data_IF_023764677716
#
_entry.id   IF_023764677716
#
_cell.length_a   1.000
_cell.length_b   1.000
_cell.length_c   1.000
_cell.angle_alpha   90.00
_cell.angle_beta   90.00
_cell.angle_gamma   90.00
#
_symmetry.space_group_name_H-M   'P 1'
#
loop_
_entity.id
_entity.type
_entity.pdbx_description
1 polymer ?
#
# COMPACT_ATOMS: atom_id res chain seq x y z
N UNK A 1 -12.10 16.81 11.12
CA UNK A 1 -11.80 16.87 9.18
C UNK A 1 -10.76 17.68 8.55
N UNK A 2 -9.94 19.31 9.37
CA UNK A 2 -9.06 19.76 8.90
C UNK A 2 -7.59 19.20 9.02
N UNK A 3 -7.39 18.65 10.34
CA UNK A 3 -6.52 17.61 10.18
C UNK A 3 -5.73 16.61 9.19
N UNK A 4 -7.28 15.89 8.82
CA UNK A 4 -6.98 14.94 7.66
C UNK A 4 -6.37 15.76 6.25
N UNK A 5 -7.20 16.69 5.74
CA UNK A 5 -6.94 17.31 4.90
C UNK A 5 -6.11 18.43 4.74
N UNK A 6 -4.88 18.87 5.65
CA UNK A 6 -3.70 19.75 5.69
C UNK A 6 -2.48 18.58 6.23
N UNK A 7 -2.54 17.57 6.64
CA UNK A 7 -1.12 17.07 6.88
C UNK A 7 -1.62 15.61 6.38
N UNK A 8 -2.57 14.73 6.96
CA UNK A 8 -2.68 13.45 6.40
C UNK A 8 -2.89 12.69 5.39
N UNK A 9 -3.69 13.98 4.42
CA UNK A 9 -3.90 14.08 2.82
C UNK A 9 -2.61 14.39 2.11
N UNK A 10 -1.52 14.98 2.35
CA UNK A 10 -0.21 15.90 1.47
C UNK A 10 0.77 14.47 2.11
N UNK A 11 0.34 13.95 3.07
CA UNK A 11 1.76 12.66 3.38
C UNK A 11 1.06 11.78 3.25
N UNK A 12 0.24 11.16 2.62
CA UNK A 12 -0.40 9.77 1.58
C UNK A 12 0.32 9.96 0.72
N UNK A 13 0.05 11.71 -0.27
CA UNK A 13 0.78 11.53 -1.28
C UNK A 13 2.10 11.47 -1.77
N UNK A 14 2.65 12.08 -0.48
CA UNK A 14 4.10 11.68 -0.61
C UNK A 14 4.58 10.42 -0.76
N UNK A 15 3.79 9.87 0.55
CA UNK A 15 4.28 8.27 0.35
C UNK A 15 3.99 7.23 -0.64
N UNK A 16 2.64 7.94 -1.61
CA UNK A 16 2.45 7.13 -2.68
C UNK A 16 3.08 7.68 -3.76
N UNK A 17 3.98 8.86 -4.20
CA UNK A 17 4.97 9.27 -5.24
C UNK A 17 6.39 8.61 -4.59
N UNK A 18 6.72 8.66 -3.56
CA UNK A 18 8.08 7.66 -2.84
C UNK A 18 7.76 6.03 -3.29
N UNK A 19 6.34 5.41 -2.92
CA UNK A 19 6.63 4.07 -3.50
C UNK A 19 6.36 3.79 -4.73
N UNK A 20 5.95 4.96 -5.98
CA UNK A 20 5.81 4.77 -6.93
C UNK A 20 6.87 4.71 -7.54
N UNK A 21 8.06 6.00 -7.21
CA UNK A 21 9.33 6.32 -7.49
C UNK A 21 10.23 4.97 -7.40
N UNK A 22 10.14 4.14 -6.15
CA UNK A 22 10.63 3.42 -6.02
C UNK A 22 10.14 1.89 -5.98
N UNK A 23 8.93 2.11 -6.85
CA UNK A 23 8.57 0.82 -7.47
C UNK A 23 9.42 0.98 -8.86
N UNK A 24 9.48 2.43 -10.21
CA UNK A 24 9.79 2.06 -11.05
C UNK A 24 11.47 2.35 -11.23
N UNK A 25 11.84 2.92 -9.82
CA UNK A 25 13.59 2.30 -9.73
C UNK A 25 13.98 1.18 -9.77
N UNK A 26 12.95 -0.01 -8.86
CA UNK A 26 13.31 -1.67 -8.83
C UNK A 26 13.41 -2.01 -10.28
N UNK A 27 12.45 -1.48 -10.94
CA UNK A 27 12.31 -1.70 -12.69
C UNK A 27 13.29 -1.47 -13.30
N UNK A 28 14.03 -1.04 -13.13
CA UNK A 28 15.49 -0.16 -13.76
C UNK A 28 17.00 -1.00 -12.91
N UNK A 29 16.28 -1.34 -12.29
CA UNK A 29 17.66 -1.10 -11.06
C UNK A 29 17.69 -2.34 -9.86
N UNK A 30 17.49 -3.80 -9.70
CA UNK A 30 16.99 -4.67 -9.06
C UNK A 30 17.75 -4.77 -7.82
N UNK A 31 18.48 -3.85 -7.45
CA UNK A 31 19.49 -3.90 -6.43
C UNK A 31 19.07 -2.63 -5.85
N UNK A 32 17.83 -1.87 -6.22
CA UNK A 32 16.96 -1.07 -4.93
C UNK A 32 16.18 -1.67 -4.79
N UNK A 33 15.26 -2.78 -4.97
CA UNK A 33 14.69 -3.66 -4.02
C UNK A 33 14.64 -3.64 -2.83
N UNK A 34 15.86 -3.57 -2.06
CA UNK A 34 16.08 -3.57 -0.53
C UNK A 34 15.35 -1.95 0.01
N UNK A 35 15.60 -1.42 -0.87
CA UNK A 35 15.03 -0.02 -0.60
C UNK A 35 13.47 -0.11 -0.50
N UNK A 36 12.87 -0.73 -2.04
CA UNK A 36 11.64 -1.03 -1.94
C UNK A 36 10.61 -1.57 -0.96
N UNK A 37 11.73 -2.76 -0.13
CA UNK A 37 11.00 -3.29 1.20
C UNK A 37 10.49 -2.23 2.46
N UNK A 38 11.13 -1.03 2.63
CA UNK A 38 11.87 -0.20 3.58
C UNK A 38 10.42 0.89 3.07
N UNK A 39 10.14 1.24 1.61
CA UNK A 39 9.52 2.05 1.32
C UNK A 39 7.68 1.42 1.69
N UNK A 40 7.64 0.39 1.06
CA UNK A 40 6.58 -0.78 1.65
C UNK A 40 6.66 -0.62 3.20
N UNK A 41 7.52 -1.28 3.94
CA UNK A 41 7.33 -1.08 5.43
C UNK A 41 7.03 0.65 5.77
N UNK A 42 7.18 1.32 5.05
CA UNK A 42 6.83 3.07 5.55
C UNK A 42 5.65 3.13 5.15
N UNK A 43 5.07 2.45 3.92
CA UNK A 43 3.84 2.99 3.52
C UNK A 43 2.81 2.41 4.06
N UNK A 44 2.84 0.56 4.82
CA UNK A 44 1.84 0.24 5.99
C UNK A 44 2.04 1.24 7.03
N UNK A 45 2.97 2.16 7.46
CA UNK A 45 2.59 2.69 8.65
C UNK A 45 2.06 4.17 8.39
N UNK A 46 2.01 5.34 7.30
CA UNK A 46 0.88 5.37 6.03
C UNK A 46 -0.14 5.40 6.61
N UNK A 47 -0.81 4.12 5.63
CA UNK A 47 -1.81 3.73 5.97
C UNK A 47 -2.66 3.69 6.91
N UNK A 48 -1.60 3.12 7.85
CA UNK A 48 -2.22 3.18 9.17
C UNK A 48 -2.87 4.58 10.23
N UNK A 49 -1.65 5.31 9.72
CA UNK A 49 -1.78 6.54 10.28
C UNK A 49 -3.50 7.02 9.26
N UNK A 50 -3.12 7.21 8.05
CA UNK A 50 -4.92 7.29 7.32
C UNK A 50 -5.86 6.86 7.89
N UNK A 51 -5.76 5.61 8.38
CA UNK A 51 -6.97 4.61 8.98
C UNK A 51 -7.21 5.25 10.06
N UNK A 52 -6.57 5.07 10.81
CA UNK A 52 -6.66 6.05 12.38
C UNK A 52 -7.74 7.11 12.67
N UNK A 53 -7.10 8.16 11.63
CA UNK A 53 -7.58 9.37 11.48
C UNK A 53 -8.55 9.52 10.56
N UNK A 54 -8.99 8.59 9.85
CA UNK A 54 -10.58 8.26 9.47
C UNK A 54 -11.85 8.09 9.89
N UNK A 55 -11.14 6.59 11.20
CA UNK A 55 -11.92 6.53 12.42
C UNK A 55 -12.06 7.56 13.55
N UNK A 56 -10.89 8.66 13.49
CA UNK A 56 -11.78 9.61 14.45
C UNK A 56 -12.30 10.69 13.70
N UNK A 57 -12.26 11.15 12.45
CA UNK A 57 -13.09 11.89 12.12
C UNK A 57 -14.49 11.40 11.67
N UNK A 58 -15.11 10.10 11.80
CA UNK A 58 -16.31 9.27 11.65
C UNK A 58 -16.72 9.39 12.94
N UNK A 59 -16.47 9.07 14.09
CA UNK A 59 -16.76 9.39 15.22
C UNK A 59 -16.84 10.52 15.72
N UNK A 60 -16.35 11.50 15.09
CA UNK A 60 -16.96 12.83 15.33
C UNK A 60 -17.78 13.54 14.78
N UNK A 61 -18.64 12.69 14.02
CA UNK A 61 -20.02 12.83 13.45
C UNK A 61 -19.55 14.17 11.77
N UNK A 62 -18.65 14.13 11.56
CA UNK A 62 -18.63 15.01 10.44
C UNK A 62 -18.13 14.81 8.90
N UNK A 63 -18.50 13.86 8.39
CA UNK A 63 -18.14 12.89 7.60
C UNK A 63 -19.12 11.85 7.02
N UNK A 64 -19.83 11.53 5.83
CA UNK A 64 -20.83 10.84 5.39
C UNK A 64 -20.41 9.61 5.46
N UNK A 65 -20.88 8.89 6.52
CA UNK A 65 -20.28 7.58 6.95
C UNK A 65 -20.38 6.45 5.60
N UNK A 66 -21.39 6.13 5.09
CA UNK A 66 -20.66 5.00 3.93
C UNK A 66 -20.32 5.61 2.90
N UNK A 67 -19.95 6.60 2.57
CA UNK A 67 -18.87 6.28 1.36
C UNK A 67 -17.13 6.64 2.38
N UNK A 68 -17.05 7.15 3.47
CA UNK A 68 -15.63 7.06 4.02
C UNK A 68 -15.71 5.78 4.88
N UNK A 69 -16.46 4.85 4.79
CA UNK A 69 -16.43 3.52 5.30
C UNK A 69 -15.93 2.64 4.35
N UNK A 70 -16.78 3.33 3.09
CA UNK A 70 -16.22 2.19 1.84
C UNK A 70 -14.79 3.05 0.98
N UNK A 71 -14.43 3.73 1.37
CA UNK A 71 -12.44 3.94 1.09
C UNK A 71 -11.83 3.58 1.79
N UNK A 72 -12.37 3.50 3.32
CA UNK A 72 -11.79 3.32 4.42
C UNK A 72 -11.64 1.29 3.97
N UNK A 73 -12.02 0.41 3.64
CA UNK A 73 -12.04 -0.35 3.48
C UNK A 73 -11.14 -0.92 2.00
N UNK A 74 -11.89 -0.01 1.26
CA UNK A 74 -10.49 0.07 -0.45
C UNK A 74 -9.08 0.21 0.17
N UNK A 75 -8.43 1.09 1.02
CA UNK A 75 -7.25 1.81 1.45
C UNK A 75 -6.95 0.14 2.52
N UNK A 76 -7.40 -0.22 2.87
CA UNK A 76 -7.06 -1.84 3.66
C UNK A 76 -6.82 -2.45 2.47
N UNK A 77 -8.22 -2.90 1.87
CA UNK A 77 -7.71 -3.97 0.75
C UNK A 77 -6.48 -3.99 -0.12
N UNK A 78 -5.91 -2.80 -0.21
CA UNK A 78 -4.91 -2.44 -0.89
C UNK A 78 -3.44 -3.00 -0.23
N UNK A 79 -3.66 -3.05 1.04
CA UNK A 79 -2.43 -3.30 1.71
C UNK A 79 -1.89 -5.27 1.60
N UNK A 80 -2.74 -5.89 1.00
CA UNK A 80 -2.51 -6.89 1.38
C UNK A 80 -1.62 -7.73 -0.22
N UNK A 81 -2.48 -6.24 -1.34
CA UNK A 81 -1.81 -6.48 -2.33
C UNK A 81 -0.50 -5.91 -2.59
N UNK A 82 0.53 -5.44 -1.53
CA UNK A 82 1.97 -4.85 -1.63
C UNK A 82 2.53 -6.18 -1.00
N UNK A 83 2.33 -7.63 -0.39
CA UNK A 83 2.59 -8.20 -0.10
C UNK A 83 2.62 -9.77 -1.17
N UNK A 84 2.25 -9.47 -2.40
CA UNK A 84 2.09 -10.36 -3.41
C UNK A 84 3.28 -11.32 -3.86
N UNK A 85 4.45 -10.45 -3.90
CA UNK A 85 5.54 -11.18 -4.18
C UNK A 85 6.30 -12.15 -2.95
N UNK A 86 5.56 -11.90 -1.50
CA UNK A 86 6.05 -12.71 -0.46
C UNK A 86 5.87 -14.24 -0.59
N UNK A 87 4.28 -13.93 -1.48
CA UNK A 87 3.65 -15.82 -1.78
C UNK A 87 4.82 -16.43 -2.98
N UNK A 88 5.69 -15.49 -3.69
CA UNK A 88 6.62 -16.40 -4.73
C UNK A 88 7.90 -16.34 -3.77
N UNK A 89 7.90 -16.29 -2.89
CA UNK A 89 9.18 -16.20 -1.86
C UNK A 89 9.20 -18.10 -1.90
N UNK A 90 10.49 -18.39 -1.44
CA UNK A 90 10.90 -19.87 -1.05
C UNK A 90 10.16 -19.84 0.18
N UNK A 91 9.16 -20.63 0.75
CA UNK A 91 8.90 -20.63 1.71
C UNK A 91 10.13 -20.75 2.36
N UNK A 92 10.53 -20.03 3.68
CA UNK A 92 11.92 -20.40 4.28
C UNK A 92 12.13 -21.77 4.91
N UNK A 93 12.99 -22.41 4.21
CA UNK A 93 13.34 -23.58 4.55
C UNK A 93 12.87 -24.47 5.99
N UNK A 94 12.80 -23.62 7.18
CA UNK A 94 11.83 -23.36 8.10
C UNK A 94 10.42 -23.91 8.35
N UNK A 95 10.21 -24.11 7.65
CA UNK A 95 8.23 -24.59 7.19
C UNK A 95 8.25 -26.05 7.28
N UNK A 96 8.22 -26.69 7.85
CA UNK A 96 8.05 -28.45 7.86
C UNK A 96 6.78 -29.01 7.08
N UNK A 97 6.23 -27.94 6.26
CA UNK A 97 5.18 -28.28 5.11
C UNK A 97 5.07 -29.36 4.45
N UNK A 98 4.67 -30.77 4.08
CA UNK A 98 4.07 -31.90 3.92
C UNK A 98 4.18 -31.24 2.08
N UNK A 99 4.04 -30.60 1.58
CA UNK A 99 4.05 -30.69 -0.16
C UNK A 99 5.63 -29.17 -0.71
N UNK A 100 6.37 -30.02 -0.45
CA UNK A 100 7.47 -29.78 -1.34
C UNK A 100 6.91 -30.31 -2.55
N UNK A 101 5.83 -29.51 -3.92
CA UNK A 101 5.51 -30.03 -4.70
C UNK A 101 7.03 -29.65 -6.06
N UNK A 102 7.96 -30.74 -6.52
CA UNK A 102 9.10 -30.57 -6.85
C UNK A 102 9.24 -29.90 -7.75
N UNK A 103 7.94 -29.91 -8.95
CA UNK A 103 7.72 -28.97 -10.25
C UNK A 103 7.28 -27.70 -9.97
N UNK A 104 6.83 -27.24 -8.81
CA UNK A 104 6.77 -25.62 -8.38
C UNK A 104 7.83 -24.46 -9.26
N UNK A 105 6.54 -23.71 -10.37
CA UNK A 105 7.71 -22.88 -10.49
C UNK A 105 8.18 -21.88 -9.69
N UNK A 106 9.54 -21.85 -9.25
CA UNK A 106 10.06 -20.60 -8.75
C UNK A 106 10.47 -19.58 -9.42
N UNK A 107 9.88 -18.57 -8.86
CA UNK A 107 10.40 -17.06 -9.53
C UNK A 107 11.91 -17.02 -9.36
N UNK A 108 12.59 -16.37 -10.12
CA UNK A 108 14.00 -16.18 -10.08
C UNK A 108 14.30 -14.68 -9.25
N UNK A 109 14.90 -14.62 -8.24
CA UNK A 109 14.51 -13.13 -8.00
C UNK A 109 14.63 -11.67 -8.30
N UNK A 110 15.13 -12.23 -9.53
CA UNK A 110 15.10 -10.49 -10.59
C UNK A 110 13.59 -10.56 -10.56
N UNK A 111 12.79 -11.87 -11.22
CA UNK A 111 11.46 -11.56 -11.72
C UNK A 111 10.40 -11.25 -10.54
N UNK A 112 10.74 -11.58 -9.36
CA UNK A 112 10.41 -10.87 -8.33
C UNK A 112 10.48 -9.76 -7.85
N UNK A 113 11.72 -8.86 -8.12
CA UNK A 113 11.53 -7.95 -7.63
C UNK A 113 10.90 -6.92 -8.31
N UNK A 114 10.89 -7.35 -9.82
CA UNK A 114 9.76 -6.76 -10.90
C UNK A 114 8.52 -7.12 -10.32
N UNK A 115 8.18 -8.08 -10.39
CA UNK A 115 6.52 -8.25 -9.94
C UNK A 115 6.18 -7.32 -8.62
N UNK A 116 7.31 -7.56 -7.79
CA UNK A 116 7.14 -5.91 -6.55
C UNK A 116 6.76 -4.55 -6.95
N UNK A 117 8.29 -4.17 -7.83
CA UNK A 117 8.11 -2.77 -8.37
C UNK A 117 6.40 -2.84 -9.08
N UNK A 118 6.05 -3.49 -10.03
CA UNK A 118 4.98 -3.27 -10.50
C UNK A 118 3.98 -3.17 -10.11
N UNK A 119 3.65 -4.20 -8.87
CA UNK A 119 3.01 -4.31 -7.73
C UNK A 119 2.85 -3.23 -6.74
N UNK A 120 3.52 -2.07 -6.63
CA UNK A 120 4.13 -1.08 -5.45
C UNK A 120 3.15 0.06 -6.59
N UNK A 121 3.89 0.25 -7.88
CA UNK A 121 3.46 1.28 -8.39
C UNK A 121 1.90 1.43 -8.93
N UNK A 122 1.60 0.04 -9.09
CA UNK A 122 -0.02 0.03 -9.41
C UNK A 122 -0.74 0.58 -8.01
N UNK A 123 -0.43 -0.01 -7.15
CA UNK A 123 -0.85 0.33 -5.45
C UNK A 123 -0.63 1.80 -5.08
N UNK A 124 0.22 2.62 -5.50
CA UNK A 124 0.36 3.63 -4.88
C UNK A 124 -0.32 4.45 -5.90
N UNK A 125 -0.70 3.93 -6.99
CA UNK A 125 -2.17 5.17 -8.02
C UNK A 125 -3.04 4.97 -7.30
N UNK A 126 -3.43 3.79 -6.96
CA UNK A 126 -4.85 3.06 -6.20
C UNK A 126 -4.49 3.35 -5.03
N UNK A 127 -3.99 3.90 -4.16
CA UNK A 127 -3.86 4.69 -2.83
C UNK A 127 -4.10 6.33 -2.88
N UNK A 128 -3.33 6.80 -4.20
CA UNK A 128 -3.49 8.01 -4.37
C UNK A 128 -4.72 8.49 -4.42
N UNK A 129 -5.27 7.35 -5.49
CA UNK A 129 -6.66 8.10 -5.59
C UNK A 129 -7.97 7.46 -4.77
N UNK A 130 -8.12 6.39 -3.92
CA UNK A 130 -8.20 5.95 -2.58
C UNK A 130 -8.35 7.91 -1.70
N UNK A 131 -6.93 8.22 -1.39
CA UNK A 131 -7.06 9.02 -0.70
C UNK A 131 -7.58 10.69 -1.14
N UNK A 132 -7.60 10.50 -2.77
CA UNK A 132 -7.72 12.14 -3.37
C UNK A 132 -9.50 12.01 -3.32
N UNK A 133 -10.16 10.54 -3.61
CA UNK A 133 -11.73 10.67 -3.07
C UNK A 133 -12.36 10.92 -1.48
N UNK A 134 -11.04 10.29 -0.83
CA UNK A 134 -11.83 10.76 0.58
C UNK A 134 -11.60 12.26 0.56
N UNK A 135 -10.30 13.02 0.56
CA UNK A 135 -10.24 14.40 0.64
C UNK A 135 -11.46 15.43 -0.15
N UNK A 136 -11.35 14.50 -1.37
CA UNK A 136 -13.51 15.66 -1.56
C UNK A 136 -14.65 15.13 -0.89
N UNK A 137 -14.62 14.25 -0.45
CA UNK A 137 -15.80 14.23 0.51
C UNK A 137 -15.75 14.69 1.66
N UNK A 138 -14.53 15.04 2.38
CA UNK A 138 -14.48 15.40 3.61
C UNK A 138 -14.32 16.92 3.23
N UNK A 139 -14.18 17.85 2.43
CA UNK A 139 -13.62 18.61 1.79
C UNK A 139 -15.52 19.37 1.47
N UNK A 140 -16.15 18.24 0.64
CA UNK A 140 -17.42 18.90 0.72
C UNK A 140 -18.22 19.19 1.42
N UNK A 141 -17.83 18.48 2.99
CA UNK A 141 -18.73 18.80 3.57
C UNK A 141 -18.35 19.33 5.31
N UNK A 142 -17.21 20.19 4.67
CA UNK A 142 -16.29 21.44 5.76
C UNK A 142 -16.94 22.79 5.42
#
# INVERSE_FOLDING_TARGET
>A
MSAYLDAVYPAVLVACAVLLLAGGITMAAIRAHRILKWVVSGFYIVTAIEVISLIVALVQGGAPIVMTVSYLFAAIALLPMLGIARLGAPDSDDTPSKDKDPNRPILQPDQIARVDGAAAMIIAIAAATVAWRLATILGAVS
#
